data_IF_945230958605
#
_entry.id   IF_945230958605
#
_cell.length_a   1.000
_cell.length_b   1.000
_cell.length_c   1.000
_cell.angle_alpha   90.00
_cell.angle_beta   90.00
_cell.angle_gamma   90.00
#
_symmetry.space_group_name_H-M   'P 1'
#
loop_
_entity.id
_entity.type
_entity.pdbx_description
1 polymer ?
#
# COMPACT_ATOMS: atom_id res chain seq x y z
N UNK A 1 9.08 -6.32 15.46
CA UNK A 1 8.49 -6.89 14.47
C UNK A 1 8.79 -6.88 13.15
N UNK A 2 8.72 -7.77 12.22
CA UNK A 2 9.10 -7.17 10.89
C UNK A 2 8.00 -6.43 10.43
N UNK A 3 8.11 -5.59 9.68
CA UNK A 3 6.89 -4.90 9.08
C UNK A 3 6.13 -5.78 7.83
N UNK A 4 4.94 -5.99 8.20
CA UNK A 4 4.18 -6.47 6.97
C UNK A 4 3.39 -5.44 6.09
N UNK A 5 3.23 -5.68 5.02
CA UNK A 5 2.60 -5.15 3.86
C UNK A 5 1.51 -5.71 4.16
N UNK A 6 0.32 -4.99 4.23
CA UNK A 6 -1.41 -4.48 4.27
C UNK A 6 -1.61 -4.21 2.39
N UNK A 7 -2.35 -5.51 2.16
CA UNK A 7 -2.92 -4.97 0.63
C UNK A 7 -4.39 -4.89 1.22
N UNK A 8 -4.81 -3.44 1.20
CA UNK A 8 -6.16 -3.22 1.11
C UNK A 8 -6.87 -3.53 -0.63
N UNK A 9 -7.80 -4.18 -0.76
CA UNK A 9 -8.56 -4.65 -2.31
C UNK A 9 -10.24 -4.26 -2.18
N UNK A 10 -10.52 -4.47 -3.20
CA UNK A 10 -12.24 -3.80 -3.25
C UNK A 10 -12.57 -5.11 -3.10
N UNK A 11 -13.86 -5.43 -2.34
CA UNK A 11 -14.05 -7.11 -2.08
C UNK A 11 -14.61 -7.50 -3.54
N UNK A 12 -15.10 -7.20 -4.36
CA UNK A 12 -14.96 -7.86 -5.64
C UNK A 12 -13.59 -8.80 -6.32
N UNK A 13 -12.65 -8.49 -6.09
CA UNK A 13 -11.14 -8.84 -6.38
C UNK A 13 -10.56 -9.44 -5.14
N UNK A 14 -11.28 -9.41 -3.83
CA UNK A 14 -10.63 -10.02 -2.53
C UNK A 14 -10.15 -11.77 -2.70
N UNK A 15 -10.95 -12.34 -3.06
CA UNK A 15 -11.08 -14.19 -2.95
C UNK A 15 -9.70 -14.21 -3.93
N UNK A 16 -9.75 -13.35 -5.18
CA UNK A 16 -8.90 -13.62 -6.24
C UNK A 16 -7.19 -13.43 -5.23
N UNK A 17 -7.43 -12.14 -4.58
CA UNK A 17 -6.12 -11.78 -4.02
C UNK A 17 -5.52 -12.61 -3.19
N UNK A 18 -6.39 -12.94 -2.03
CA UNK A 18 -5.98 -14.07 -1.15
C UNK A 18 -5.58 -15.20 -1.55
N UNK A 19 -6.02 -16.17 -2.44
CA UNK A 19 -5.86 -16.69 -3.10
C UNK A 19 -3.84 -16.74 -3.80
N UNK A 20 -4.08 -15.79 -4.24
CA UNK A 20 -2.97 -15.66 -4.68
C UNK A 20 -1.89 -15.33 -3.54
N UNK A 21 -1.70 -14.31 -2.75
CA UNK A 21 -1.01 -14.54 -1.68
C UNK A 21 -1.03 -15.95 -0.79
N UNK A 22 -1.75 -16.76 -0.48
CA UNK A 22 -1.74 -17.91 -0.02
C UNK A 22 -0.55 -18.95 -0.90
N UNK A 23 -0.82 -19.15 -2.41
CA UNK A 23 -0.24 -19.69 -3.37
C UNK A 23 1.09 -19.58 -3.36
N UNK A 24 1.46 -18.21 -3.53
CA UNK A 24 2.69 -17.85 -3.54
C UNK A 24 3.16 -17.30 -2.16
N UNK A 25 2.44 -17.98 -0.91
CA UNK A 25 3.46 -17.72 0.45
C UNK A 25 4.07 -16.67 0.92
N UNK A 26 3.24 -15.59 0.74
CA UNK A 26 4.01 -13.77 0.87
C UNK A 26 3.42 -13.74 2.39
N UNK A 27 4.83 -14.89 3.31
CA UNK A 27 5.10 -14.31 4.86
C UNK A 27 4.01 -13.41 5.30
N UNK A 28 5.22 -12.23 4.52
CA UNK A 28 4.43 -11.04 5.45
C UNK A 28 3.48 -9.57 4.55
N UNK A 29 2.41 -10.86 4.05
CA UNK A 29 1.77 -9.74 3.42
C UNK A 29 0.66 -9.90 4.06
N UNK A 30 -0.57 -9.65 4.58
CA UNK A 30 -1.94 -9.35 4.85
C UNK A 30 -2.93 -8.85 3.37
N UNK A 31 -3.99 -9.57 3.89
CA UNK A 31 -5.30 -8.50 2.63
C UNK A 31 -6.50 -8.91 3.29
N UNK A 32 -7.01 -7.36 3.33
CA UNK A 32 -8.00 -6.48 3.85
C UNK A 32 -8.83 -5.85 2.73
N UNK A 33 -10.25 -6.30 2.60
CA UNK A 33 -11.59 -6.21 2.05
C UNK A 33 -11.77 -4.68 2.02
N UNK A 34 -12.05 -3.26 1.05
CA UNK A 34 -13.15 -2.50 1.40
C UNK A 34 -14.29 -3.10 0.38
N UNK A 35 -15.33 -2.45 0.90
CA UNK A 35 -16.58 -2.79 0.58
C UNK A 35 -16.72 -1.46 -1.06
N UNK A 36 -17.04 -2.27 -2.35
CA UNK A 36 -16.89 -1.76 -3.32
C UNK A 36 -17.92 -0.99 -3.48
N UNK A 37 -18.29 -0.07 -4.15
CA UNK A 37 -19.48 0.71 -4.69
C UNK A 37 -18.87 2.24 -6.22
N UNK A 38 -18.51 1.60 -7.08
CA UNK A 38 -17.96 1.78 -8.63
C UNK A 38 -18.77 3.13 -8.55
N UNK A 39 -20.11 3.20 -8.28
CA UNK A 39 -21.29 4.55 -9.14
C UNK A 39 -21.03 6.01 -7.70
N UNK A 40 -20.53 5.32 -6.56
CA UNK A 40 -20.53 6.34 -5.56
C UNK A 40 -19.02 6.69 -5.01
N UNK A 41 -17.69 6.99 -5.52
CA UNK A 41 -16.76 6.90 -5.38
C UNK A 41 -16.34 8.01 -3.61
N UNK A 42 -17.31 9.01 -3.65
CA UNK A 42 -17.21 9.65 -2.33
C UNK A 42 -17.60 8.59 -1.29
N UNK A 43 -18.35 7.54 -1.39
CA UNK A 43 -19.03 6.99 -0.29
C UNK A 43 -17.65 6.28 0.06
N UNK A 44 -16.94 5.38 -0.96
CA UNK A 44 -15.77 4.54 -1.06
C UNK A 44 -14.43 5.24 -0.36
N UNK A 45 -14.26 6.26 -0.68
CA UNK A 45 -13.33 6.99 -0.04
C UNK A 45 -13.34 7.38 1.49
N UNK A 46 -14.48 7.59 2.36
CA UNK A 46 -15.07 7.67 3.14
C UNK A 46 -14.70 6.53 3.97
N UNK A 47 -15.49 5.06 3.59
CA UNK A 47 -15.04 4.35 4.58
C UNK A 47 -14.04 3.67 4.65
N UNK A 48 -13.07 3.87 3.47
CA UNK A 48 -12.35 3.67 3.38
C UNK A 48 -10.55 4.36 4.38
N UNK A 49 -10.88 6.01 4.26
CA UNK A 49 -10.33 6.78 5.31
C UNK A 49 -10.45 6.02 7.18
N UNK A 50 -11.60 5.28 6.96
CA UNK A 50 -12.23 5.21 8.42
C UNK A 50 -11.28 3.84 8.11
N UNK A 51 -11.26 2.57 8.19
CA UNK A 51 -11.14 1.85 7.64
C UNK A 51 -9.39 2.07 7.66
N UNK A 52 -9.15 2.90 7.30
CA UNK A 52 -7.12 2.93 8.12
C UNK A 52 -7.05 3.49 9.43
N UNK A 53 -7.81 4.53 9.74
CA UNK A 53 -7.77 4.93 10.94
C UNK A 53 -7.98 4.00 12.13
N UNK A 54 -8.60 2.73 12.00
CA UNK A 54 -9.17 1.65 12.66
C UNK A 54 -7.61 0.83 12.62
N UNK A 55 -7.21 0.97 11.55
CA UNK A 55 -5.57 -0.35 11.29
C UNK A 55 -5.00 0.41 12.37
N UNK A 56 -4.84 1.60 12.84
CA UNK A 56 -3.74 2.03 13.82
C UNK A 56 -2.66 2.46 13.63
N UNK A 57 -1.85 2.83 14.98
CA UNK A 57 -0.24 3.16 14.45
C UNK A 57 0.23 1.86 15.17
N UNK A 58 0.84 1.39 14.17
CA UNK A 58 1.72 -0.08 13.86
C UNK A 58 1.28 -1.02 13.21
N UNK A 59 0.70 -0.86 12.28
CA UNK A 59 -0.05 -1.72 10.87
C UNK A 59 1.75 -1.01 10.33
N UNK A 60 2.33 -2.25 9.10
CA UNK A 60 3.26 -1.49 8.92
C UNK A 60 3.42 -1.02 7.85
N UNK A 61 3.45 -1.12 6.35
CA UNK A 61 3.09 -0.54 4.82
C UNK A 61 1.40 -1.01 4.42
N UNK A 62 0.72 -0.03 4.39
CA UNK A 62 0.00 -0.29 3.68
C UNK A 62 -0.16 -0.22 1.79
N UNK A 63 -0.96 -1.00 0.90
CA UNK A 63 -1.07 -0.51 -0.08
C UNK A 63 -2.69 -0.86 -0.43
N UNK A 64 -3.11 0.29 -0.90
CA UNK A 64 -4.51 0.46 -1.79
C UNK A 64 -4.42 0.16 -2.86
N UNK A 65 -5.33 -0.57 -4.04
CA UNK A 65 -5.34 -0.99 -4.93
C UNK A 65 -6.64 -0.48 -5.14
N UNK A 66 -6.81 0.00 -6.43
CA UNK A 66 -8.29 0.48 -6.79
C UNK A 66 -8.30 1.32 -7.75
N UNK A 67 -9.03 1.09 -8.86
CA UNK A 67 -9.66 1.89 -9.93
C UNK A 67 -10.43 3.22 -9.32
N UNK A 68 -11.33 3.08 -10.57
CA UNK A 68 -12.01 4.43 -10.53
C UNK A 68 -12.24 4.99 -9.29
N UNK A 69 -13.54 3.97 -8.34
CA UNK A 69 -14.07 3.96 -7.65
C UNK A 69 -13.36 4.61 -6.15
N UNK A 70 -11.79 4.66 -6.25
CA UNK A 70 -11.07 6.00 -5.68
C UNK A 70 -10.29 6.93 -6.08
N UNK A 71 -11.14 7.60 -7.06
CA UNK A 71 -11.06 9.21 -7.62
C UNK A 71 -11.31 10.13 -6.76
N UNK A 72 -12.09 9.92 -5.74
CA UNK A 72 -12.66 10.82 -4.66
C UNK A 72 -11.60 10.35 -3.39
N UNK A 73 -10.64 9.67 -3.73
CA UNK A 73 -9.68 9.01 -2.23
C UNK A 73 -9.14 10.68 -1.63
N UNK A 74 -8.96 11.15 -0.40
CA UNK A 74 -8.07 11.88 -0.28
C UNK A 74 -6.91 11.61 0.12
N UNK A 75 -5.92 12.74 -0.68
CA UNK A 75 -4.37 12.80 -1.19
C UNK A 75 -3.75 12.39 0.31
N UNK A 76 -4.50 13.20 1.56
CA UNK A 76 -3.80 13.93 2.72
C UNK A 76 -3.91 12.37 3.80
N UNK A 77 -4.31 11.46 3.10
CA UNK A 77 -4.68 10.15 4.10
C UNK A 77 -3.40 8.98 3.51
N UNK A 78 -3.12 9.88 2.78
CA UNK A 78 -1.40 9.08 2.02
C UNK A 78 -0.17 9.41 2.41
N UNK A 79 0.72 8.46 2.44
CA UNK A 79 2.15 8.88 3.53
C UNK A 79 3.10 7.64 2.80
N UNK A 80 4.14 8.03 3.91
CA UNK A 80 5.34 6.91 3.16
C UNK A 80 5.01 5.60 3.52
N UNK A 81 4.06 5.21 4.62
CA UNK A 81 3.37 3.89 5.05
C UNK A 81 2.20 3.53 3.98
N UNK A 82 1.56 4.11 3.54
CA UNK A 82 0.43 4.46 2.49
C UNK A 82 0.47 4.35 1.73
N UNK A 83 0.02 3.73 0.59
CA UNK A 83 0.37 3.94 -0.50
C UNK A 83 -0.33 3.57 -1.65
N UNK A 84 -0.55 4.45 -2.23
CA UNK A 84 -2.40 3.92 -3.24
C UNK A 84 -1.90 4.01 -4.77
N UNK A 85 -2.06 2.63 -5.10
CA UNK A 85 -1.49 1.88 -6.42
C UNK A 85 -2.73 2.18 -7.39
N UNK A 86 -3.16 3.02 -8.35
CA UNK A 86 -4.09 3.80 -9.17
C UNK A 86 -4.06 2.74 -10.43
N UNK A 87 -5.24 2.38 -10.59
CA UNK A 87 -5.87 1.82 -12.01
C UNK A 87 -6.76 2.34 -12.57
N UNK A 88 -6.64 2.43 -13.90
CA UNK A 88 -7.71 3.11 -14.60
C UNK A 88 -9.08 2.08 -14.70
N UNK A 89 -9.19 0.91 -15.15
CA UNK A 89 -10.13 0.04 -14.56
C UNK A 89 -9.54 -0.88 -13.58
N UNK A 90 -10.03 -1.69 -12.57
CA UNK A 90 -10.08 -2.76 -12.02
C UNK A 90 -9.51 -4.17 -12.35
N UNK A 91 -10.27 -4.22 -13.82
CA UNK A 91 -9.81 -5.07 -14.33
C UNK A 91 -8.49 -5.81 -14.90
N UNK A 92 -7.67 -4.59 -15.12
CA UNK A 92 -5.84 -4.27 -15.66
C UNK A 92 -5.72 -5.85 -14.70
N UNK A 93 -6.16 -5.56 -13.68
CA UNK A 93 -5.57 -7.50 -12.90
C UNK A 93 -5.84 -8.68 -13.47
N UNK A 94 -6.10 -8.59 -14.40
CA UNK A 94 -6.60 -9.92 -15.37
C UNK A 94 -6.78 -9.79 -16.52
N UNK A 95 -6.61 -8.81 -17.52
CA UNK A 95 -6.49 -8.25 -18.68
C UNK A 95 -5.28 -7.49 -19.39
N UNK A 96 -4.62 -7.59 -19.76
CA UNK A 96 -3.73 -6.68 -21.01
C UNK A 96 -4.29 -5.11 -21.50
N UNK A 97 -3.99 -4.03 -21.64
CA UNK A 97 -4.87 -2.99 -21.55
C UNK A 97 -5.41 -2.99 -23.07
N UNK A 98 -4.77 -3.53 -23.95
CA UNK A 98 -5.39 -3.97 -25.37
C UNK A 98 -6.87 -4.35 -25.16
N UNK A 99 -7.02 -5.88 -24.49
CA UNK A 99 -7.55 -6.70 -24.47
C UNK A 99 -8.93 -5.83 -23.98
N UNK A 100 -8.60 -5.25 -22.91
CA UNK A 100 -9.60 -4.53 -22.08
C UNK A 100 -10.40 -3.30 -22.77
N UNK A 101 -9.42 -2.92 -23.45
CA UNK A 101 -9.95 -1.49 -24.67
C UNK A 101 -10.55 -2.37 -25.80
N UNK A 102 -10.39 -3.29 -26.11
CA UNK A 102 -10.79 -4.02 -27.23
C UNK A 102 -12.44 -4.94 -26.62
N UNK A 103 -12.52 -4.66 -25.26
CA UNK A 103 -13.85 -4.79 -24.98
C UNK A 103 -14.82 -4.16 -24.73
N UNK A 104 -14.22 -2.86 -24.04
CA UNK A 104 -14.85 -1.99 -23.71
C UNK A 104 -15.77 -1.13 -25.28
N UNK A 105 -14.36 -0.98 -26.10
CA UNK A 105 -15.01 -0.48 -27.50
C UNK A 105 -16.71 -1.08 -28.02
N UNK A 106 -16.33 -2.54 -27.66
CA UNK A 106 -17.80 -3.36 -28.07
C UNK A 106 -18.94 -2.84 -27.58
N UNK A 107 -18.78 -2.34 -26.27
CA UNK A 107 -19.82 -2.21 -25.62
C UNK A 107 -20.19 -3.48 -24.68
N UNK A 108 -19.00 -4.18 -24.14
CA UNK A 108 -19.26 -5.36 -23.52
C UNK A 108 -19.13 -5.06 -21.96
N UNK A 109 -19.97 -5.48 -20.75
CA UNK A 109 -20.17 -5.07 -19.98
C UNK A 109 -19.32 -6.24 -18.78
N UNK A 110 -17.94 -5.94 -18.25
CA UNK A 110 -17.07 -7.52 -17.53
C UNK A 110 -17.67 -7.57 -16.25
N UNK A 111 -17.69 -8.66 -16.14
CA UNK A 111 -17.78 -9.31 -15.11
C UNK A 111 -16.94 -10.46 -14.54
N UNK A 112 -16.93 -10.12 -12.57
CA UNK A 112 -15.45 -11.16 -12.25
C UNK A 112 -16.99 -11.62 -11.24
N UNK A 113 -16.60 -13.16 -10.87
CA UNK A 113 -16.90 -14.14 -9.50
C UNK A 113 -17.39 -13.69 -8.22
N UNK A 114 -16.52 -11.98 -8.11
CA UNK A 114 -16.66 -11.54 -7.02
C UNK A 114 -17.74 -10.31 -7.05
N UNK A 115 -17.99 -9.69 -8.34
CA UNK A 115 -19.06 -8.76 -8.66
C UNK A 115 -20.31 -9.97 -8.53
N UNK A 116 -20.57 -10.96 -9.39
CA UNK A 116 -21.57 -12.26 -9.57
C UNK A 116 -22.29 -12.57 -8.01
N UNK A 117 -21.20 -12.42 -7.08
CA UNK A 117 -21.61 -13.13 -5.84
C UNK A 117 -22.55 -11.26 -4.93
N UNK A 118 -22.33 -11.01 -5.40
CA UNK A 118 -23.51 -9.34 -5.13
C UNK A 118 -24.05 -8.80 -5.79
N UNK A 119 -24.47 -9.55 -7.01
CA UNK A 119 -25.50 -8.52 -8.11
C UNK A 119 -26.29 -7.91 -7.37
N UNK A 120 -27.25 -9.07 -6.73
CA UNK A 120 -28.83 -8.87 -6.66
C UNK A 120 -29.10 -7.24 -5.48
N UNK A 121 -27.87 -7.36 -4.40
CA UNK A 121 -27.67 -6.51 -3.85
C UNK A 121 -27.51 -4.98 -4.29
N UNK A 122 -26.81 -4.79 -5.59
CA UNK A 122 -26.31 -3.59 -6.09
C UNK A 122 -27.63 -3.44 -6.81
N UNK A 123 -28.03 -4.68 -7.06
CA UNK A 123 -29.45 -4.04 -8.61
C UNK A 123 -30.67 -3.92 -7.27
N UNK A 124 -30.73 -3.87 -6.31
CA UNK A 124 -31.33 -3.20 -5.16
C UNK A 124 -30.99 -1.95 -4.99
N UNK A 125 -29.70 -1.91 -4.86
CA UNK A 125 -29.33 -0.99 -4.39
C UNK A 125 -29.55 0.33 -5.22
N UNK A 126 -29.74 -0.08 -6.92
CA UNK A 126 -29.90 0.90 -8.16
C UNK A 126 -31.68 0.98 -7.91
N UNK A 127 -32.21 0.76 -7.66
CA UNK A 127 -34.11 0.67 -7.17
C UNK A 127 -34.58 0.27 -8.67
N UNK A 128 -33.91 -0.43 -9.38
CA UNK A 128 -34.00 -0.92 -10.74
C UNK A 128 -35.47 -2.10 -10.47
N UNK A 129 -36.59 -1.81 -11.02
CA UNK A 129 -37.19 -3.00 -11.54
C UNK A 129 -36.88 -4.04 -12.52
N UNK A 130 -37.68 -5.17 -13.10
CA UNK A 130 -37.29 -6.07 -14.07
C UNK A 130 -36.80 -5.17 -15.11
N UNK A 131 -37.78 -4.18 -15.70
CA UNK A 131 -38.09 -3.78 -17.13
C UNK A 131 -37.01 -2.66 -16.63
N UNK A 132 -37.07 -1.68 -15.75
CA UNK A 132 -35.76 -0.76 -15.75
C UNK A 132 -34.74 -0.99 -15.92
N UNK A 133 -34.35 -2.01 -15.49
CA UNK A 133 -33.07 -2.92 -15.58
C UNK A 133 -32.63 -3.59 -16.91
N UNK A 134 -33.58 -4.08 -17.36
CA UNK A 134 -33.87 -4.78 -18.63
C UNK A 134 -33.04 -3.22 -19.56
N UNK A 135 -34.00 -2.08 -19.42
CA UNK A 135 -33.98 -1.01 -20.64
C UNK A 135 -32.51 -0.73 -20.41
N UNK A 136 -32.00 -0.15 -19.16
CA UNK A 136 -30.86 0.00 -18.68
C UNK A 136 -29.84 -0.27 -19.66
N UNK A 137 -29.88 -1.73 -19.18
CA UNK A 137 -28.73 -2.55 -19.56
C UNK A 137 -28.81 -2.48 -21.56
N UNK A 138 -29.41 -2.66 -21.65
CA UNK A 138 -29.85 -3.13 -23.40
C UNK A 138 -29.41 -1.72 -24.24
N UNK A 139 -29.43 -0.48 -23.32
CA UNK A 139 -29.20 1.07 -23.58
C UNK A 139 -27.85 0.78 -24.08
N UNK A 140 -26.78 0.26 -23.66
CA UNK A 140 -25.29 0.40 -23.23
C UNK A 140 -24.57 -0.88 -23.31
N UNK A 141 -25.15 -1.69 -23.48
CA UNK A 141 -25.01 -2.44 -23.51
C UNK A 141 -24.96 -3.85 -24.06
N UNK A 142 -24.17 -4.53 -24.64
CA UNK A 142 -24.51 -5.67 -25.45
C UNK A 142 -24.07 -7.10 -25.25
N UNK A 143 -22.82 -7.38 -24.50
CA UNK A 143 -23.07 -8.86 -24.05
C UNK A 143 -22.69 -8.66 -22.20
N UNK A 144 -22.88 -9.28 -21.60
CA UNK A 144 -21.71 -9.70 -20.15
C UNK A 144 -20.84 -10.62 -20.82
N UNK A 145 -19.49 -9.91 -20.27
CA UNK A 145 -18.29 -11.23 -20.34
C UNK A 145 -17.67 -11.38 -19.20
N UNK A 146 -18.14 -12.73 -18.66
CA UNK A 146 -17.41 -13.09 -17.77
C UNK A 146 -16.00 -13.65 -17.86
N UNK A 147 -15.23 -13.14 -16.73
CA UNK A 147 -13.46 -12.90 -16.66
C UNK A 147 -13.82 -14.13 -15.66
N UNK A 148 -13.87 -15.31 -16.24
CA UNK A 148 -13.05 -16.14 -15.38
C UNK A 148 -12.19 -16.64 -14.73
N UNK A 149 -11.76 -16.54 -13.35
CA UNK A 149 -10.72 -16.64 -12.77
C UNK A 149 -10.39 -18.23 -11.96
N UNK A 150 -10.94 -19.09 -12.37
CA UNK A 150 -11.23 -20.04 -11.76
C UNK A 150 -11.50 -20.66 -10.49
N UNK A 151 -11.60 -19.55 -9.49
CA UNK A 151 -11.94 -19.57 -8.30
C UNK A 151 -13.17 -20.30 -7.49
N UNK A 152 -14.34 -19.55 -8.63
CA UNK A 152 -15.69 -19.72 -7.82
C UNK A 152 -16.22 -20.89 -8.87
N UNK A 153 -16.94 -22.64 -8.37
CA UNK A 153 -16.74 -23.05 -9.31
C UNK A 153 -18.58 -23.32 -9.84
N UNK A 154 -19.87 -22.30 -8.81
CA UNK A 154 -20.69 -21.60 -9.19
C UNK A 154 -20.85 -20.77 -10.01
N UNK A 155 -19.93 -20.24 -10.70
CA UNK A 155 -19.88 -18.74 -11.50
C UNK A 155 -20.51 -18.68 -12.60
N UNK A 156 -20.89 -19.70 -13.48
CA UNK A 156 -21.61 -19.93 -14.73
C UNK A 156 -22.87 -20.28 -13.85
N UNK A 157 -23.40 -20.45 -12.94
CA UNK A 157 -24.87 -20.34 -12.90
C UNK A 157 -25.09 -19.14 -12.36
N UNK A 158 -24.51 -18.51 -11.77
CA UNK A 158 -24.37 -16.63 -11.13
C UNK A 158 -24.72 -15.84 -12.19
N UNK A 159 -23.75 -15.87 -13.84
CA UNK A 159 -23.57 -15.14 -14.20
C UNK A 159 -25.13 -15.73 -15.05
N UNK A 160 -25.72 -16.90 -15.68
CA UNK A 160 -26.73 -17.13 -16.40
C UNK A 160 -28.25 -16.24 -15.37
N UNK A 161 -27.80 -16.96 -14.09
CA UNK A 161 -29.21 -15.95 -13.23
C UNK A 161 -29.20 -14.18 -13.54
N UNK A 162 -27.83 -13.50 -13.42
CA UNK A 162 -27.63 -12.05 -13.93
C UNK A 162 -28.02 -12.19 -15.70
N UNK A 163 -27.98 -12.53 -16.35
CA UNK A 163 -28.10 -12.58 -17.60
C UNK A 163 -29.43 -12.52 -18.09
N UNK A 164 -29.63 -13.62 -17.32
CA UNK A 164 -31.55 -13.33 -17.42
C UNK A 164 -32.05 -12.27 -16.69
N UNK A 165 -31.90 -11.72 -15.91
CA UNK A 165 -32.13 -10.73 -15.37
C UNK A 165 -32.31 -9.55 -15.69
N UNK A 166 -30.96 -9.45 -16.68
CA UNK A 166 -30.47 -8.37 -17.13
C UNK A 166 -31.02 -8.02 -18.11
N UNK A 167 -31.43 -9.67 -19.04
CA UNK A 167 -31.82 -9.41 -20.62
C UNK A 167 -31.23 -9.44 -21.57
N UNK A 168 -29.35 -10.24 -21.52
CA UNK A 168 -28.47 -9.90 -22.24
C UNK A 168 -27.97 -11.21 -22.25
N UNK A 169 -27.14 -11.11 -23.87
CA UNK A 169 -26.76 -12.93 -23.86
C UNK A 169 -25.22 -12.38 -23.24
N UNK A 170 -24.24 -13.37 -22.84
CA UNK A 170 -23.48 -13.69 -22.02
C UNK A 170 -22.09 -14.56 -22.61
N UNK A 171 -21.25 -14.27 -22.24
CA UNK A 171 -19.99 -14.95 -23.08
C UNK A 171 -18.89 -15.08 -21.32
N UNK A 172 -17.81 -15.78 -21.58
CA UNK A 172 -16.75 -16.10 -20.93
C UNK A 172 -15.70 -16.52 -21.68
N UNK A 173 -14.83 -15.90 -20.59
CA UNK A 173 -13.42 -16.00 -20.88
C UNK A 173 -12.42 -16.68 -19.75
N UNK A 174 -11.73 -17.23 -19.79
CA UNK A 174 -10.91 -17.96 -18.47
C UNK A 174 -9.51 -16.96 -18.93
N UNK A 175 -9.63 -16.23 -17.98
CA UNK A 175 -8.33 -15.62 -17.90
C UNK A 175 -7.21 -15.79 -16.57
N UNK A 176 -7.69 -16.90 -15.61
CA UNK A 176 -6.97 -17.48 -14.25
C UNK A 176 -6.30 -16.76 -14.01
N UNK A 177 -5.66 -16.58 -12.83
CA UNK A 177 -5.15 -16.21 -11.80
C UNK A 177 -3.25 -15.24 -12.22
N UNK A 178 -2.90 -15.36 -13.05
CA UNK A 178 -1.31 -15.32 -14.00
C UNK A 178 -1.19 -13.93 -14.20
N UNK A 179 -1.78 -13.06 -14.76
CA UNK A 179 -1.94 -11.42 -14.29
C UNK A 179 -1.87 -11.44 -13.12
N UNK A 180 -3.04 -11.35 -12.45
CA UNK A 180 -2.75 -10.84 -10.78
C UNK A 180 -1.69 -11.61 -10.24
N UNK A 181 -1.19 -12.56 -10.65
CA UNK A 181 0.19 -13.16 -9.91
C UNK A 181 1.42 -12.24 -9.95
N UNK A 182 2.03 -12.19 -11.26
CA UNK A 182 2.46 -11.51 -12.03
C UNK A 182 2.65 -10.53 -11.42
N UNK A 183 1.59 -9.58 -11.22
CA UNK A 183 1.20 -7.98 -10.22
C UNK A 183 1.74 -7.92 -9.42
N UNK A 184 1.32 -9.03 -8.66
CA UNK A 184 1.30 -9.11 -6.97
C UNK A 184 2.48 -9.66 -6.67
N UNK A 185 3.77 -10.17 -7.37
CA UNK A 185 5.22 -10.47 -7.30
C UNK A 185 5.70 -9.32 -7.18
N UNK A 186 5.17 -8.15 -8.29
CA UNK A 186 5.88 -7.05 -8.75
C UNK A 186 5.66 -6.14 -7.83
N UNK A 187 4.60 -5.85 -7.28
CA UNK A 187 4.00 -4.83 -5.88
C UNK A 187 4.90 -5.32 -4.85
N UNK A 188 4.69 -6.61 -4.36
CA UNK A 188 5.28 -7.12 -2.74
C UNK A 188 7.33 -6.88 -3.26
N UNK A 189 7.79 -7.27 -4.70
CA UNK A 189 9.29 -6.97 -4.41
C UNK A 189 9.18 -5.31 -4.80
N UNK A 190 9.20 -4.57 -4.49
CA UNK A 190 9.06 -3.27 -4.88
C UNK A 190 8.77 -3.14 -3.38
N UNK A 191 7.99 -3.35 -2.49
CA UNK A 191 8.00 -3.52 -1.30
C UNK A 191 8.89 -3.39 -0.61
N UNK A 192 9.43 -5.09 -0.75
CA UNK A 192 10.86 -5.43 0.26
C UNK A 192 11.95 -4.62 -0.17
N UNK A 193 12.13 -4.27 -1.81
CA UNK A 193 13.23 -3.49 -2.15
C UNK A 193 13.36 -2.14 -1.22
N UNK A 194 12.27 -1.47 -1.27
CA UNK A 194 11.80 0.24 -0.59
C UNK A 194 12.22 -0.38 0.78
N UNK A 195 11.79 -1.70 1.71
CA UNK A 195 12.38 -1.70 2.77
C UNK A 195 13.71 -1.79 3.12
N UNK A 196 14.24 -2.52 2.45
CA UNK A 196 15.68 -2.85 2.29
C UNK A 196 16.61 -1.47 1.86
N UNK A 197 16.32 -0.57 1.21
CA UNK A 197 16.62 0.24 0.74
C UNK A 197 16.57 1.28 2.49
N UNK A 198 15.59 1.49 2.83
CA UNK A 198 15.49 2.19 4.09
C UNK A 198 16.07 1.93 5.51
N UNK A 199 16.33 0.62 5.14
CA UNK A 199 17.27 0.15 6.44
C UNK A 199 18.48 0.51 6.26
N UNK A 200 19.28 0.27 4.93
CA UNK A 200 20.59 0.67 4.26
C UNK A 200 20.76 2.41 4.81
N UNK A 201 19.79 3.13 4.32
CA UNK A 201 19.98 4.05 4.49
C UNK A 201 20.33 5.03 5.67
N UNK A 202 19.78 4.15 6.77
CA UNK A 202 19.76 4.65 8.49
C UNK A 202 20.66 3.97 8.90
N UNK A 203 21.64 2.89 8.35
CA UNK A 203 22.27 2.38 8.81
C UNK A 203 23.65 3.47 8.77
N UNK A 204 23.48 3.85 6.86
CA UNK A 204 24.59 4.60 6.41
C UNK A 204 24.57 6.27 7.45
N UNK A 205 23.25 6.68 7.48
CA UNK A 205 23.32 7.55 8.84
C UNK A 205 23.41 7.98 9.77
N UNK A 206 23.65 6.90 10.40
CA UNK A 206 24.06 6.06 11.67
C UNK A 206 25.74 6.11 11.64
N UNK A 207 26.49 5.71 11.06
CA UNK A 207 27.90 5.25 10.43
C UNK A 207 28.29 6.74 10.55
N UNK A 208 27.39 7.51 8.97
CA UNK A 208 28.24 9.08 9.17
C UNK A 208 28.34 9.92 10.60
N UNK A 209 27.07 9.83 11.57
CA UNK A 209 26.99 10.45 12.35
C UNK A 209 28.03 10.33 13.01
N UNK A 210 28.54 8.82 13.66
CA UNK A 210 29.41 8.34 14.18
C UNK A 210 30.99 8.58 13.65
N UNK A 211 30.84 8.10 12.46
CA UNK A 211 32.42 9.23 11.91
C UNK A 211 32.75 10.91 12.26
N UNK A 212 31.38 11.44 11.50
CA UNK A 212 31.42 12.85 12.36
C UNK A 212 31.73 13.20 13.94
N UNK A 213 31.42 12.20 15.08
CA UNK A 213 31.90 12.62 16.27
C UNK A 213 33.31 11.85 16.21
N UNK A 214 33.79 10.94 16.13
CA UNK A 214 34.97 10.59 15.57
C UNK A 214 36.10 11.64 15.09
N UNK A 215 35.49 12.54 14.34
CA UNK A 215 36.60 13.34 13.43
C UNK A 215 36.64 14.12 14.45
N UNK A 216 35.30 14.96 15.17
CA UNK A 216 35.30 16.10 16.17
C UNK A 216 36.53 15.97 17.53
N UNK A 217 35.86 14.63 17.98
CA UNK A 217 36.97 13.74 18.90
C UNK A 217 38.42 13.98 18.92
N UNK A 218 38.67 13.27 17.51
CA UNK A 218 40.34 13.45 17.35
C UNK A 218 40.91 15.08 17.36
N UNK A 219 39.55 15.94 16.33
CA UNK A 219 40.13 17.44 15.84
C UNK A 219 40.47 17.90 17.56
N UNK A 220 39.74 17.74 18.54
CA UNK A 220 39.58 18.31 20.05
C UNK A 220 40.84 17.40 20.45
N UNK A 221 41.23 16.30 20.43
CA UNK A 221 42.25 15.81 21.16
C UNK A 221 43.67 16.27 20.20
N UNK A 222 43.67 16.64 19.03
CA UNK A 222 45.00 17.30 18.10
C UNK A 222 45.17 18.45 19.01
N UNK A 223 43.78 19.03 19.19
CA UNK A 223 43.76 20.95 19.59
C UNK A 223 44.53 20.83 21.18
N UNK A 224 44.36 19.80 22.01
CA UNK A 224 44.93 20.02 23.25
C UNK A 224 46.01 19.69 23.36
N UNK A 225 46.41 18.50 22.07
CA UNK A 225 48.23 17.66 22.43
C UNK A 225 49.12 18.71 22.10
N UNK A 226 48.95 20.11 20.87
CA UNK A 226 49.35 21.07 20.23
C UNK A 226 49.88 22.00 21.04
N UNK A 227 48.27 22.18 22.53
CA UNK A 227 49.35 23.18 23.61
C UNK A 227 50.30 22.72 24.22
N UNK A 228 51.53 23.79 24.83
CA UNK A 228 52.53 23.62 25.04
C UNK A 228 52.46 24.22 26.83
N UNK A 229 51.76 25.00 27.17
CA UNK A 229 51.53 25.41 28.73
C UNK A 229 50.02 24.59 29.14
N UNK A 230 50.19 24.45 30.64
CA UNK A 230 48.87 23.36 31.21
C UNK A 230 48.26 24.66 31.49
N UNK A 231 48.32 25.84 31.82
CA UNK A 231 47.21 26.75 31.70
C UNK A 231 45.86 26.39 30.76
N UNK A 232 46.74 26.62 29.59
CA UNK A 232 45.90 26.43 27.85
C UNK A 232 45.20 25.05 27.86
N UNK A 233 46.16 24.29 28.45
CA UNK A 233 45.18 22.86 28.07
C UNK A 233 44.21 22.49 29.24
N UNK A 234 44.34 23.44 30.12
CA UNK A 234 43.14 23.04 31.47
C UNK A 234 42.08 23.90 30.98
N UNK A 235 42.49 25.31 30.35
CA UNK A 235 41.42 25.70 29.57
C UNK A 235 40.71 24.82 28.84
N UNK A 236 40.91 24.40 27.61
CA UNK A 236 40.60 23.58 26.80
C UNK A 236 39.69 22.64 26.89
N UNK A 237 40.41 21.70 28.09
CA UNK A 237 39.64 20.82 28.89
C UNK A 237 38.27 20.93 29.55
N UNK A 238 38.30 21.88 30.04
CA UNK A 238 36.83 22.63 30.95
C UNK A 238 35.81 23.03 29.84
N UNK A 239 36.50 24.09 28.76
CA UNK A 239 35.51 24.00 27.49
C UNK A 239 34.95 23.28 27.12
N UNK A 240 35.93 21.92 26.93
CA UNK A 240 35.50 20.26 26.24
C UNK A 240 34.03 19.89 27.18
N UNK A 241 34.46 19.75 28.39
CA UNK A 241 33.45 19.35 29.69
C UNK A 241 32.25 19.89 29.29
N UNK A 242 32.57 21.51 29.51
CA UNK A 242 31.74 22.41 29.34
C UNK A 242 30.42 21.71 27.73
N UNK A 243 30.99 21.70 26.84
CA UNK A 243 30.21 21.83 25.42
C UNK A 243 29.66 19.89 25.51
N UNK A 244 30.51 18.78 26.10
CA UNK A 244 29.97 17.86 25.89
C UNK A 244 29.16 17.45 26.76
N UNK A 245 29.00 17.74 28.51
CA UNK A 245 28.07 18.07 29.66
C UNK A 245 27.44 18.62 29.66
N UNK A 246 27.02 19.58 29.09
CA UNK A 246 26.24 21.04 28.94
C UNK A 246 25.97 21.16 30.82
N UNK A 247 26.94 21.16 31.90
CA UNK A 247 27.18 21.48 32.99
C UNK A 247 26.81 23.23 33.40
N UNK A 248 25.96 23.43 34.39
CA UNK A 248 26.25 24.99 34.57
C UNK A 248 27.27 25.06 35.14
N UNK A 249 28.42 24.66 35.53
CA UNK A 249 29.26 25.02 36.41
C UNK A 249 30.63 23.68 36.24
N UNK A 250 31.54 24.07 35.38
CA UNK A 250 33.03 23.24 35.42
C UNK A 250 34.15 23.91 36.55
N UNK A 251 34.85 23.61 37.58
CA UNK A 251 35.75 23.72 38.37
C UNK A 251 36.97 22.57 38.25
N UNK A 252 38.28 23.33 37.72
CA UNK A 252 39.51 22.56 38.08
C UNK A 252 40.19 22.95 39.32
N UNK A 253 40.38 21.74 40.25
CA UNK A 253 41.09 21.61 41.17
C UNK A 253 42.88 21.19 40.93
N UNK A 254 43.76 21.82 41.31
CA UNK A 254 44.86 20.88 41.09
C UNK A 254 45.05 20.83 42.45
N UNK A 255 45.56 19.78 42.23
CA UNK A 255 46.20 19.07 43.77
C UNK A 255 47.81 19.45 43.79
N UNK A 256 47.85 19.68 44.94
CA UNK A 256 49.07 20.43 45.20
C UNK A 256 49.74 18.59 45.68
N UNK A 257 51.02 18.56 44.98
CA UNK A 257 52.07 17.48 45.86
C UNK A 257 52.29 17.67 47.32
N UNK A 258 52.00 18.45 48.29
CA UNK A 258 52.26 18.45 49.80
C UNK A 258 51.74 17.24 50.22
N UNK A 259 52.44 16.17 50.36
CA UNK A 259 52.64 15.08 50.82
C UNK A 259 53.66 14.75 52.26
#
# INVERSE_FOLDING_TARGET
MPKRLTLLVCDYFHREVVRVVEEEKFGNVDVVAYTADCDHPAAVAKTLSHSLAELGEGVGSVCILGGHCLCELDQNILSEDVRFHPMEQCFELFLGPEQLDGYLKQGVHLVTPGMLNNWQAQYQKWGFDDADAKAFFLESTSCLLLLDTGIDPAVVEKLEAFADKAGLPWEGVNVGLDSLRLFLRALVAEWQRGKQQKEQDGILQEKERQLADYAMVNDLISGITALTDEVSVVERVLELFTMFCGPGQVIYLPLSDEG
#
